data_IF_705033067370
#
_entry.id   IF_705033067370
#
_cell.length_a   1.000
_cell.length_b   1.000
_cell.length_c   1.000
_cell.angle_alpha   90.00
_cell.angle_beta   90.00
_cell.angle_gamma   90.00
#
_symmetry.space_group_name_H-M   'P 1'
#
loop_
_entity.id
_entity.type
_entity.pdbx_description
1 polymer ?
#
# COMPACT_ATOMS: atom_id res chain seq x y z
N UNK A 1 28.04 14.66 21.14
CA UNK A 1 27.00 13.00 20.89
C UNK A 1 26.40 13.30 22.46
N UNK A 2 25.11 13.86 21.58
CA UNK A 2 23.55 13.66 22.45
C UNK A 2 22.88 12.93 21.66
N UNK A 3 22.85 11.47 21.45
CA UNK A 3 21.67 11.02 21.27
C UNK A 3 20.34 11.05 21.76
N UNK A 4 19.65 12.10 21.60
CA UNK A 4 18.34 12.53 22.25
C UNK A 4 17.30 11.24 21.98
N UNK A 5 17.00 10.44 22.36
CA UNK A 5 15.99 9.43 22.69
C UNK A 5 14.44 9.83 22.16
N UNK A 6 14.56 10.16 21.07
CA UNK A 6 13.00 10.85 21.15
C UNK A 6 12.28 10.27 21.80
N UNK A 7 10.92 10.67 22.14
CA UNK A 7 9.68 9.94 23.09
C UNK A 7 9.18 9.34 21.56
N UNK A 8 8.09 8.12 21.72
CA UNK A 8 8.06 7.54 21.37
C UNK A 8 6.42 8.66 20.64
N UNK A 9 6.23 9.74 21.54
CA UNK A 9 5.14 10.37 21.00
C UNK A 9 5.97 11.71 19.93
N UNK A 10 6.90 11.77 20.21
CA UNK A 10 7.98 12.61 19.35
C UNK A 10 8.30 11.75 17.76
N UNK A 11 8.83 10.85 17.69
CA UNK A 11 8.85 9.92 16.44
C UNK A 11 7.21 10.24 15.59
N UNK A 12 6.37 9.83 16.17
CA UNK A 12 4.93 9.59 15.80
C UNK A 12 4.31 11.49 15.46
N UNK A 13 4.98 12.52 15.95
CA UNK A 13 4.65 13.60 15.53
C UNK A 13 5.51 14.10 14.24
N UNK A 14 6.93 13.12 14.20
CA UNK A 14 7.23 13.62 12.97
C UNK A 14 6.68 12.69 11.24
N UNK A 15 6.10 11.87 11.96
CA UNK A 15 5.41 11.17 10.94
C UNK A 15 3.50 11.99 10.57
N UNK A 16 3.21 12.82 11.35
CA UNK A 16 2.15 13.58 11.45
C UNK A 16 2.15 15.03 10.41
N UNK A 17 1.07 14.90 9.53
CA UNK A 17 1.42 16.68 8.78
C UNK A 17 0.18 17.11 10.18
N UNK A 18 0.65 18.01 11.13
CA UNK A 18 -0.28 19.02 12.06
C UNK A 18 -1.52 19.31 11.12
N UNK A 19 -2.62 19.10 12.27
CA UNK A 19 -3.93 19.16 11.67
C UNK A 19 -4.63 18.64 10.25
N UNK A 20 -3.73 17.42 9.22
CA UNK A 20 -4.27 16.66 8.41
C UNK A 20 -5.10 15.64 9.17
N UNK A 21 -4.17 15.06 9.80
CA UNK A 21 -5.25 13.90 10.70
C UNK A 21 -6.29 14.07 11.67
N UNK A 22 -6.33 15.15 12.49
CA UNK A 22 -7.53 15.59 13.19
C UNK A 22 -8.46 15.44 12.45
N UNK A 23 -8.54 15.98 10.69
CA UNK A 23 -9.62 16.74 9.87
C UNK A 23 -10.32 14.90 10.09
N UNK A 24 -10.11 13.72 9.99
CA UNK A 24 -10.41 12.66 9.67
C UNK A 24 -10.53 11.66 10.98
N UNK A 25 -11.79 10.68 10.60
CA UNK A 25 -12.08 9.83 11.95
C UNK A 25 -10.86 8.63 12.06
N UNK A 26 -10.08 8.40 11.28
CA UNK A 26 -9.37 7.48 11.28
C UNK A 26 -7.74 7.57 10.02
N UNK A 27 -6.87 7.25 10.50
CA UNK A 27 -5.89 7.36 9.58
C UNK A 27 -4.74 6.04 9.69
N UNK A 28 -6.02 5.23 8.60
CA UNK A 28 -5.46 3.72 7.54
C UNK A 28 -3.75 3.97 7.16
N UNK A 29 -3.38 3.12 7.78
CA UNK A 29 -1.69 2.93 7.97
C UNK A 29 -1.43 1.78 7.36
N UNK A 30 -0.17 1.26 6.48
CA UNK A 30 0.12 -0.25 6.62
C UNK A 30 1.55 -0.15 7.08
N UNK A 31 1.45 -1.05 8.24
CA UNK A 31 3.48 -1.63 8.55
C UNK A 31 3.89 -2.75 7.79
N UNK A 32 5.46 -2.30 6.89
CA UNK A 32 5.86 -3.52 6.46
C UNK A 32 6.86 -3.76 6.81
N UNK A 33 7.50 -5.10 7.47
CA UNK A 33 8.53 -4.81 8.25
C UNK A 33 9.51 -6.25 7.25
N UNK A 34 10.33 -5.71 7.00
CA UNK A 34 11.29 -6.39 5.91
C UNK A 34 12.18 -7.33 6.52
N UNK A 35 12.38 -7.81 7.67
CA UNK A 35 12.89 -8.32 8.30
C UNK A 35 11.84 -10.02 8.28
N UNK A 36 10.78 -9.92 8.08
CA UNK A 36 9.73 -10.77 7.89
C UNK A 36 9.43 -10.96 6.68
N UNK A 37 9.84 -10.00 5.41
CA UNK A 37 9.67 -10.23 4.24
C UNK A 37 10.04 -11.50 3.83
N UNK A 38 9.87 -11.72 3.42
CA UNK A 38 10.76 -13.68 2.17
C UNK A 38 10.59 -13.92 0.79
N UNK A 39 10.00 -12.39 0.14
CA UNK A 39 9.42 -12.26 -1.03
C UNK A 39 8.43 -13.38 -1.81
N UNK A 40 7.95 -13.74 -0.72
CA UNK A 40 6.83 -15.30 -1.75
C UNK A 40 6.03 -14.58 -2.68
N UNK A 41 5.59 -12.94 -3.17
CA UNK A 41 4.94 -12.35 -3.82
C UNK A 41 3.23 -12.98 -3.66
N UNK A 42 3.09 -13.58 -2.45
CA UNK A 42 1.92 -13.87 -2.27
C UNK A 42 0.18 -12.77 -2.08
N UNK A 43 1.16 -11.95 -1.36
CA UNK A 43 0.60 -10.41 -1.48
C UNK A 43 -0.02 -9.84 -2.54
N UNK A 44 0.85 -9.99 -3.63
CA UNK A 44 0.76 -9.76 -5.13
C UNK A 44 -0.08 -10.88 -5.60
N UNK A 45 -0.70 -11.47 -5.72
CA UNK A 45 -1.82 -12.76 -6.01
C UNK A 45 -2.73 -12.49 -5.20
N UNK A 46 -2.85 -12.05 -4.21
CA UNK A 46 -4.05 -11.88 -3.36
C UNK A 46 -4.57 -10.59 -3.74
N UNK A 47 -3.64 -9.53 -4.06
CA UNK A 47 -4.49 -8.31 -4.72
C UNK A 47 -4.61 -8.00 -6.00
N UNK A 48 -4.84 -8.98 -6.86
CA UNK A 48 -4.80 -9.29 -8.19
C UNK A 48 -6.39 -10.01 -7.75
N UNK A 49 -6.71 -11.26 -7.11
CA UNK A 49 -8.07 -11.87 -6.99
C UNK A 49 -8.92 -10.89 -6.10
N UNK A 50 -9.14 -10.34 -5.13
CA UNK A 50 -9.96 -9.93 -4.14
C UNK A 50 -9.70 -8.36 -4.84
N UNK A 51 -8.93 -7.30 -5.87
CA UNK A 51 -9.48 -6.18 -6.59
C UNK A 51 -9.81 -6.29 -7.84
N UNK A 52 -9.89 -7.77 -8.81
CA UNK A 52 -10.36 -7.64 -10.13
C UNK A 52 -9.48 -7.40 -10.72
N UNK A 53 -8.20 -7.29 -11.10
CA UNK A 53 -7.18 -7.08 -11.50
C UNK A 53 -6.81 -7.92 -12.60
N UNK A 54 -6.82 -7.50 -13.72
CA UNK A 54 -6.64 -8.45 -15.06
C UNK A 54 -5.22 -8.75 -15.03
N UNK A 55 -5.36 -10.08 -15.90
CA UNK A 55 -3.78 -10.45 -16.09
C UNK A 55 -3.47 -10.57 -17.27
N UNK A 56 -2.01 -9.42 -17.07
CA UNK A 56 -2.17 -8.74 -19.34
C UNK A 56 -1.62 -9.80 -20.05
N UNK A 57 -1.39 -10.94 -19.77
CA UNK A 57 -0.84 -12.03 -20.64
C UNK A 57 0.58 -11.76 -21.26
N UNK A 58 1.64 -13.32 -21.31
CA UNK A 58 3.18 -13.23 -21.62
C UNK A 58 3.40 -12.35 -22.50
N UNK A 59 2.19 -11.97 -23.95
CA UNK A 59 3.09 -10.94 -25.13
C UNK A 59 3.25 -9.66 -24.30
N UNK A 60 2.21 -9.41 -23.77
CA UNK A 60 2.13 -7.73 -23.33
C UNK A 60 3.05 -7.82 -22.23
N UNK A 61 3.39 -8.66 -21.31
CA UNK A 61 4.38 -8.42 -20.40
C UNK A 61 5.51 -8.59 -20.73
N UNK A 62 6.01 -9.47 -22.08
CA UNK A 62 7.20 -9.06 -22.42
C UNK A 62 7.41 -7.67 -23.13
N UNK A 63 6.61 -6.91 -23.53
CA UNK A 63 6.69 -5.96 -24.09
C UNK A 63 6.45 -4.69 -23.20
N UNK A 64 6.52 -5.42 -21.96
CA UNK A 64 6.77 -3.77 -20.85
C UNK A 64 5.65 -3.49 -19.82
N UNK A 65 4.57 -4.84 -20.20
CA UNK A 65 2.52 -4.22 -19.65
C UNK A 65 2.98 -4.62 -18.12
N UNK A 66 2.82 -3.72 -17.16
CA UNK A 66 3.22 -4.40 -16.18
C UNK A 66 2.07 -3.37 -15.26
N UNK A 67 0.68 -4.80 -14.65
CA UNK A 67 -0.61 -4.06 -13.88
C UNK A 67 -0.57 -4.09 -12.73
N UNK A 68 0.64 -4.50 -12.00
CA UNK A 68 0.07 -5.00 -10.11
C UNK A 68 0.11 -3.67 -9.34
N UNK A 69 -0.96 -3.69 -8.47
CA UNK A 69 -0.89 -2.23 -7.24
C UNK A 69 -0.03 -3.16 -6.88
N UNK A 70 0.67 -4.13 -6.27
CA UNK A 70 1.59 -4.22 -5.30
C UNK A 70 2.63 -4.86 -6.54
N UNK A 71 4.25 -3.87 -6.29
CA UNK A 71 5.01 -4.57 -7.14
C UNK A 71 6.36 -5.55 -5.66
N UNK A 72 6.76 -6.41 -6.05
CA UNK A 72 7.42 -6.53 -5.42
C UNK A 72 8.99 -6.41 -5.47
N UNK A 73 9.80 -5.49 -5.49
CA UNK A 73 11.01 -4.76 -5.65
C UNK A 73 12.08 -6.11 -5.31
N UNK A 74 13.30 -6.04 -6.04
CA UNK A 74 14.10 -7.33 -5.71
C UNK A 74 15.81 -6.67 -5.59
N UNK A 75 16.08 -6.35 -4.51
CA UNK A 75 17.52 -5.54 -4.50
C UNK A 75 18.52 -7.22 -4.12
N UNK A 76 19.26 -6.96 -5.05
CA UNK A 76 20.54 -7.95 -5.06
C UNK A 76 22.13 -7.59 -4.76
N UNK A 77 22.69 -7.85 -3.60
CA UNK A 77 24.19 -7.55 -3.79
C UNK A 77 24.84 -8.32 -2.93
N UNK A 78 26.13 -8.15 -3.31
CA UNK A 78 27.25 -9.59 -3.31
C UNK A 78 27.16 -10.42 -4.29
N UNK A 79 28.47 -11.18 -4.68
CA UNK A 79 28.99 -11.80 -6.11
C UNK A 79 28.67 -13.27 -5.36
N UNK A 80 28.11 -14.48 -6.16
CA UNK A 80 28.18 -15.90 -5.71
C UNK A 80 29.61 -16.55 -5.19
N UNK A 81 29.45 -17.19 -4.14
CA UNK A 81 28.42 -17.66 -3.26
C UNK A 81 27.51 -16.54 -2.60
N UNK A 82 28.44 -15.62 -2.17
CA UNK A 82 27.46 -14.42 -0.73
C UNK A 82 26.84 -13.67 -1.58
N UNK A 83 25.56 -14.10 -2.33
CA UNK A 83 24.49 -13.09 -2.57
C UNK A 83 23.78 -12.63 -1.41
N UNK A 84 23.24 -11.58 -1.16
CA UNK A 84 22.52 -11.40 -0.27
C UNK A 84 21.28 -10.54 -0.92
N UNK A 85 19.82 -10.83 -1.09
CA UNK A 85 18.87 -10.39 -1.25
C UNK A 85 17.40 -9.77 -0.45
N UNK A 86 17.43 -9.03 -1.18
CA UNK A 86 16.26 -8.08 -0.02
C UNK A 86 15.03 -8.12 -1.07
N UNK A 87 13.72 -8.30 -0.63
CA UNK A 87 12.12 -7.89 -0.94
C UNK A 87 11.80 -6.15 -0.69
N UNK A 88 11.29 -5.91 -1.03
CA UNK A 88 10.28 -4.51 -0.80
C UNK A 88 9.15 -5.05 -1.78
N UNK A 89 7.66 -5.08 -0.58
CA UNK A 89 6.62 -4.57 -1.52
C UNK A 89 6.58 -3.32 -1.64
N UNK A 90 6.25 -2.64 -2.86
CA UNK A 90 5.50 -1.39 -2.72
C UNK A 90 4.44 -1.53 -3.50
N UNK A 91 3.07 -0.36 -3.12
CA UNK A 91 1.85 -0.32 -3.46
C UNK A 91 2.02 1.19 -3.44
N UNK A 92 0.40 2.05 -3.48
CA UNK A 92 0.37 3.02 -3.53
C UNK A 92 0.48 3.65 -1.87
N UNK A 93 1.54 4.40 -1.76
CA UNK A 93 2.07 4.94 -0.83
C UNK A 93 0.89 5.88 0.37
N UNK A 94 -0.49 6.27 -0.09
CA UNK A 94 -1.55 6.49 0.08
C UNK A 94 -0.90 8.09 0.82
N UNK A 95 -0.29 9.10 -0.07
CA UNK A 95 0.37 10.01 1.02
C UNK A 95 -0.48 10.98 1.54
N UNK A 96 -0.60 11.69 2.18
CA UNK A 96 -1.32 12.76 3.29
C UNK A 96 -0.98 13.97 2.20
N UNK A 97 -0.03 14.35 1.41
CA UNK A 97 0.55 15.17 0.82
C UNK A 97 0.69 14.59 -0.83
N UNK A 98 -0.35 14.19 -1.13
CA UNK A 98 -0.18 13.27 -2.40
C UNK A 98 -0.03 14.21 -3.68
N UNK A 99 0.68 14.39 -4.54
CA UNK A 99 1.03 14.98 -5.72
C UNK A 99 0.19 14.69 -6.90
N UNK A 100 -0.02 13.51 -6.72
CA UNK A 100 -1.15 12.73 -7.87
C UNK A 100 -2.69 13.55 -7.66
N UNK A 101 -2.87 14.50 -6.75
CA UNK A 101 -3.86 15.11 -6.72
C UNK A 101 -4.19 16.36 -7.64
N UNK A 102 -2.90 16.66 -7.22
CA UNK A 102 -3.07 18.37 -7.82
C UNK A 102 -2.44 18.19 -9.08
N UNK A 103 -2.16 17.15 -9.80
CA UNK A 103 -1.98 16.90 -11.03
C UNK A 103 -3.33 16.44 -12.30
N UNK A 104 -4.12 16.16 -11.45
CA UNK A 104 -5.53 15.44 -11.85
C UNK A 104 -6.54 16.59 -12.27
N UNK A 105 -6.77 16.70 -13.67
CA UNK A 105 -7.37 17.98 -13.84
C UNK A 105 -8.91 17.93 -13.99
N UNK A 106 -9.08 16.88 -13.74
CA UNK A 106 -10.72 16.19 -13.30
C UNK A 106 -11.15 15.69 -12.34
N UNK A 107 -10.12 16.31 -11.04
CA UNK A 107 -10.28 15.63 -9.73
C UNK A 107 -10.76 14.20 -9.89
N UNK A 108 -10.24 13.55 -10.24
CA UNK A 108 -10.68 12.19 -10.40
C UNK A 108 -9.77 10.77 -9.19
N UNK A 109 -8.69 11.94 -8.77
CA UNK A 109 -7.96 11.71 -7.25
C UNK A 109 -7.85 12.32 -6.27
N UNK A 110 -8.10 11.86 -4.96
CA UNK A 110 -8.39 13.30 -4.33
C UNK A 110 -8.25 12.47 -2.40
N UNK A 111 -8.58 12.93 -1.79
CA UNK A 111 -8.84 12.52 0.14
C UNK A 111 -10.15 12.04 0.33
N UNK A 112 -10.61 10.91 0.50
CA UNK A 112 -11.98 10.91 0.88
C UNK A 112 -12.24 11.28 2.51
N UNK A 113 -13.35 10.97 3.15
CA UNK A 113 -13.86 11.05 4.73
C UNK A 113 -12.92 10.16 5.49
N UNK A 114 -12.20 9.33 4.85
CA UNK A 114 -11.38 7.99 5.74
C UNK A 114 -9.71 8.76 5.17
N UNK A 115 -9.26 9.55 5.22
CA UNK A 115 -8.41 10.31 4.98
C UNK A 115 -7.44 9.62 3.89
N UNK A 116 -7.96 8.64 2.90
CA UNK A 116 -7.35 8.05 1.66
C UNK A 116 -7.24 8.38 0.58
N UNK A 117 -5.96 8.50 -0.09
CA UNK A 117 -6.53 8.56 -1.90
C UNK A 117 -7.21 8.12 -2.26
N UNK A 118 -8.07 8.33 -2.99
CA UNK A 118 -8.90 7.50 -3.65
C UNK A 118 -8.51 7.89 -5.54
N UNK A 119 -9.05 6.55 -6.29
CA UNK A 119 -9.26 7.18 -7.30
C UNK A 119 -10.67 6.56 -8.13
N UNK A 120 -11.22 8.02 -8.62
CA UNK A 120 -12.75 7.65 -9.14
C UNK A 120 -13.05 7.47 -10.80
N UNK A 121 -13.23 6.03 -11.11
CA UNK A 121 -12.90 5.69 -12.52
C UNK A 121 -13.64 6.44 -13.62
N UNK A 122 -15.04 6.94 -12.83
CA UNK A 122 -16.09 7.50 -13.71
C UNK A 122 -15.83 8.75 -13.97
N UNK A 123 -14.27 9.51 -13.09
CA UNK A 123 -14.24 10.74 -13.55
C UNK A 123 -13.09 11.01 -14.22
N UNK A 124 -12.16 9.20 -14.43
CA UNK A 124 -10.81 9.71 -15.16
C UNK A 124 -11.11 9.94 -16.41
N UNK A 125 -10.29 10.75 -17.24
CA UNK A 125 -10.79 10.64 -18.29
C UNK A 125 -8.96 10.18 -19.46
N UNK A 126 -8.08 10.05 -18.56
CA UNK A 126 -6.97 9.03 -19.35
C UNK A 126 -5.72 10.51 -19.24
N UNK A 127 -5.61 11.50 -18.65
CA UNK A 127 -4.56 11.79 -19.09
C UNK A 127 -3.14 11.67 -18.60
N UNK A 128 -3.10 10.53 -18.14
CA UNK A 128 -1.99 10.02 -17.16
C UNK A 128 -0.77 10.90 -16.29
N UNK A 129 -1.08 12.19 -16.21
CA UNK A 129 -0.32 12.87 -15.65
C UNK A 129 -0.37 12.70 -14.09
N UNK A 130 -1.27 12.15 -13.21
CA UNK A 130 -1.32 11.28 -11.81
C UNK A 130 -0.41 10.44 -11.55
N UNK A 131 0.07 9.89 -12.83
CA UNK A 131 1.41 8.34 -12.64
C UNK A 131 2.36 9.29 -13.18
N UNK A 132 2.84 10.03 -13.66
CA UNK A 132 4.39 11.05 -14.22
C UNK A 132 4.38 11.55 -12.47
N UNK A 133 3.29 11.89 -11.81
CA UNK A 133 3.86 12.72 -10.69
C UNK A 133 3.92 12.12 -9.06
N UNK A 134 3.55 10.78 -9.93
CA UNK A 134 3.76 9.69 -8.37
C UNK A 134 5.11 9.12 -8.31
N UNK A 135 5.97 9.44 -7.77
CA UNK A 135 7.58 9.46 -7.29
C UNK A 135 7.51 7.56 -7.17
N UNK A 136 6.49 7.62 -6.51
CA UNK A 136 6.58 5.52 -6.08
C UNK A 136 6.47 4.76 -7.69
N UNK A 137 6.22 5.25 -8.56
CA UNK A 137 5.52 4.62 -10.11
C UNK A 137 4.60 3.21 -9.42
N UNK A 138 3.42 3.78 -8.69
CA UNK A 138 2.63 2.68 -8.15
C UNK A 138 1.46 3.27 -8.98
N UNK A 139 1.09 3.97 -9.81
CA UNK A 139 -0.31 3.88 -10.73
C UNK A 139 0.06 3.44 -12.31
N UNK A 140 -1.07 2.81 -12.49
CA UNK A 140 -1.26 1.52 -13.07
C UNK A 140 -2.04 2.09 -14.46
N UNK A 141 -2.43 2.77 -15.69
CA UNK A 141 -3.15 2.68 -16.52
C UNK A 141 -3.32 1.57 -16.54
N UNK A 142 -5.03 1.71 -17.34
CA UNK A 142 -5.93 0.51 -17.99
C UNK A 142 -5.94 0.55 -19.56
N UNK A 143 -4.78 0.26 -20.31
CA UNK A 143 -4.77 0.50 -21.77
C UNK A 143 -5.32 -0.87 -22.85
N UNK A 144 -6.00 -1.26 -21.84
CA UNK A 144 -6.91 -2.36 -22.65
C UNK A 144 -7.98 -2.55 -22.01
N UNK A 145 -9.12 -3.40 -22.52
CA UNK A 145 -10.30 -3.74 -21.79
C UNK A 145 -9.73 -5.41 -22.01
N UNK A 146 -9.98 -6.07 -20.85
CA UNK A 146 -9.97 -7.54 -20.22
C UNK A 146 -11.45 -8.08 -20.17
N UNK A 147 -11.33 -9.22 -20.86
CA UNK A 147 -12.95 -10.32 -20.88
C UNK A 147 -12.12 -11.26 -19.92
N UNK A 148 -13.37 -11.46 -19.03
CA UNK A 148 -13.01 -12.88 -18.34
C UNK A 148 -13.67 -14.05 -18.85
N UNK A 149 -13.49 -14.47 -19.96
CA UNK A 149 -14.21 -16.21 -20.18
C UNK A 149 -14.35 -16.46 -19.13
N UNK A 150 -15.60 -17.13 -19.65
CA UNK A 150 -16.48 -18.30 -18.96
C UNK A 150 -15.38 -19.71 -19.11
N UNK A 151 -15.44 -20.12 -17.79
CA UNK A 151 -16.64 -19.78 -16.02
C UNK A 151 -15.79 -18.84 -15.76
N UNK A 152 -14.58 -18.33 -16.01
CA UNK A 152 -13.41 -17.53 -15.16
C UNK A 152 -14.10 -16.42 -14.55
N UNK A 153 -15.31 -15.90 -15.50
CA UNK A 153 -15.93 -14.61 -14.86
C UNK A 153 -16.64 -14.61 -13.18
N UNK A 154 -16.80 -16.45 -12.96
CA UNK A 154 -17.46 -16.23 -11.92
C UNK A 154 -15.98 -16.25 -10.38
N UNK A 155 -15.18 -15.97 -10.56
CA UNK A 155 -14.00 -15.91 -10.00
C UNK A 155 -14.16 -14.16 -9.32
N UNK A 156 -14.73 -13.55 -10.17
CA UNK A 156 -14.52 -11.86 -9.78
C UNK A 156 -15.32 -11.52 -8.25
N UNK A 157 -14.73 -10.64 -7.63
CA UNK A 157 -15.31 -10.02 -6.53
C UNK A 157 -16.40 -8.97 -6.77
N UNK A 158 -18.07 -9.34 -6.63
CA UNK A 158 -18.40 -8.50 -6.73
C UNK A 158 -18.82 -7.39 -6.06
N UNK A 159 -17.82 -6.87 -5.05
CA UNK A 159 -17.78 -6.17 -4.51
C UNK A 159 -16.73 -5.10 -5.11
N UNK A 160 -16.01 -5.60 -5.96
CA UNK A 160 -15.08 -4.32 -6.69
C UNK A 160 -15.64 -4.59 -8.54
N UNK A 161 -15.70 -3.07 -9.09
CA UNK A 161 -16.05 -3.08 -10.12
C UNK A 161 -14.71 -3.43 -10.98
N UNK A 162 -15.03 -4.09 -11.95
CA UNK A 162 -14.38 -4.34 -13.02
C UNK A 162 -13.74 -2.92 -13.81
N UNK A 163 -12.64 -2.44 -14.00
CA UNK A 163 -12.56 -1.22 -14.61
C UNK A 163 -12.29 -1.37 -15.87
N UNK A 164 -12.75 -0.48 -16.91
CA UNK A 164 -12.23 -0.78 -18.55
C UNK A 164 -11.45 0.61 -18.77
N UNK A 165 -10.71 0.09 -20.09
CA UNK A 165 -10.00 1.11 -20.75
C UNK A 165 -9.55 1.77 -20.65
N UNK A 166 -8.73 2.91 -20.35
CA UNK A 166 -8.90 4.51 -20.77
C UNK A 166 -8.94 5.33 -18.81
N UNK A 167 -8.56 4.36 -17.92
CA UNK A 167 -8.39 4.47 -16.61
C UNK A 167 -7.37 4.48 -15.85
N UNK A 168 -7.18 4.98 -14.79
CA UNK A 168 -5.75 5.09 -14.09
C UNK A 168 -5.84 4.04 -12.46
N UNK A 169 -5.89 3.08 -12.58
CA UNK A 169 -5.85 2.64 -11.35
C UNK A 169 -4.80 2.68 -10.16
N UNK A 170 -4.83 1.80 -9.03
CA UNK A 170 -3.70 2.01 -7.95
C UNK A 170 -4.28 1.19 -6.96
N UNK A 171 -3.62 0.69 -5.83
CA UNK A 171 -4.09 0.33 -4.37
C UNK A 171 -4.93 1.08 -3.77
N UNK A 172 -5.97 0.44 -3.36
CA UNK A 172 -7.03 1.33 -2.53
C UNK A 172 -7.03 1.17 -1.45
N UNK A 173 -5.82 0.38 -0.49
CA UNK A 173 -6.20 -0.29 1.12
C UNK A 173 -7.30 -1.50 0.89
N UNK A 174 -7.75 -2.28 0.00
CA UNK A 174 -9.00 -2.70 -0.18
C UNK A 174 -10.44 -1.94 0.54
N UNK A 175 -10.80 -1.04 0.35
CA UNK A 175 -11.95 -0.14 0.31
C UNK A 175 -12.82 -0.32 0.71
N UNK A 176 -13.19 -1.77 -0.41
CA UNK A 176 -14.51 -2.63 0.13
C UNK A 176 -14.77 -3.15 1.28
N UNK A 177 -13.18 -3.68 1.92
CA UNK A 177 -13.14 -4.71 3.40
C UNK A 177 -13.02 -3.42 4.53
N UNK A 178 -12.62 -2.51 4.27
CA UNK A 178 -13.11 -0.85 5.00
C UNK A 178 -14.40 -0.46 5.39
N UNK A 179 -15.05 -0.25 3.96
CA UNK A 179 -16.52 -0.36 4.26
C UNK A 179 -17.14 -1.34 4.96
N UNK A 180 -17.08 -2.10 4.60
CA UNK A 180 -17.62 -3.93 5.39
C UNK A 180 -17.66 -4.04 6.80
N UNK A 181 -16.45 -3.37 7.47
CA UNK A 181 -15.91 -3.42 8.66
C UNK A 181 -16.91 -2.26 9.35
N UNK A 182 -16.65 -1.10 8.73
CA UNK A 182 -17.91 0.04 9.25
C UNK A 182 -19.15 -0.08 9.32
N UNK A 183 -19.47 -0.80 8.02
CA UNK A 183 -21.18 -1.26 8.34
C UNK A 183 -21.26 -2.37 9.19
N UNK A 184 -20.76 -3.48 9.06
CA UNK A 184 -20.56 -4.86 10.44
C UNK A 184 -20.68 -3.10 11.70
N UNK A 185 -19.40 -2.71 11.80
CA UNK A 185 -19.31 -2.28 13.54
C UNK A 185 -20.42 -1.20 13.69
N UNK A 186 -21.14 -0.69 12.63
CA UNK A 186 -22.67 -0.22 13.14
C UNK A 186 -23.43 -0.43 13.24
N UNK A 187 -23.55 -1.64 12.42
CA UNK A 187 -24.91 -2.54 13.22
C UNK A 187 -24.78 -3.22 14.21
N UNK A 188 -23.47 -3.78 14.42
CA UNK A 188 -22.99 -4.27 16.03
C UNK A 188 -23.00 -3.16 17.01
N UNK A 189 -23.37 -1.83 16.90
CA UNK A 189 -23.34 -0.63 17.99
C UNK A 189 -21.89 0.02 18.71
N UNK A 190 -21.10 -0.30 17.69
CA UNK A 190 -20.02 -0.40 18.33
C UNK A 190 -18.84 0.42 17.41
N UNK A 191 -17.46 0.94 18.01
CA UNK A 191 -16.61 1.55 16.79
C UNK A 191 -15.58 0.57 16.68
N UNK A 192 -15.04 0.31 15.08
CA UNK A 192 -14.00 -0.12 14.64
C UNK A 192 -12.47 -0.37 15.59
N UNK A 193 -12.46 -1.66 15.52
CA UNK A 193 -11.35 -2.23 16.29
C UNK A 193 -10.08 -2.55 15.51
N UNK A 194 -9.16 -2.57 15.77
CA UNK A 194 -7.76 -3.25 16.12
C UNK A 194 -7.75 -4.68 15.18
N UNK A 195 -7.82 -4.78 14.19
CA UNK A 195 -7.75 -6.33 13.21
C UNK A 195 -9.18 -6.09 12.81
N UNK A 196 -9.96 -5.83 12.76
CA UNK A 196 -11.55 -5.79 12.24
C UNK A 196 -11.19 -5.71 10.31
N UNK A 197 -10.46 -4.83 10.01
CA UNK A 197 -10.18 -4.25 8.81
C UNK A 197 -8.64 -5.23 8.68
N UNK A 198 -8.74 -6.03 7.42
CA UNK A 198 -7.35 -6.91 7.26
C UNK A 198 -7.98 -6.57 5.50
N UNK A 199 -6.71 -5.79 4.49
CA UNK A 199 -6.45 -5.59 3.58
C UNK A 199 -5.82 -7.18 2.82
N UNK A 200 -6.18 -8.04 1.71
CA UNK A 200 -6.17 -9.24 1.33
C UNK A 200 -4.61 -9.41 1.51
N UNK A 201 -3.72 -8.16 1.03
CA UNK A 201 -2.47 -8.49 0.78
C UNK A 201 -2.00 -8.81 2.49
N UNK A 202 -2.55 -8.45 3.54
CA UNK A 202 -2.12 -8.82 4.99
C UNK A 202 -2.49 -10.12 5.27
N UNK A 203 -3.88 -10.68 4.85
CA UNK A 203 -4.55 -11.92 5.44
C UNK A 203 -3.44 -13.04 4.68
N UNK A 204 -3.36 -12.65 3.71
CA UNK A 204 -2.47 -14.02 3.01
C UNK A 204 -0.94 -14.08 3.24
N UNK A 205 -0.33 -12.69 4.05
CA UNK A 205 1.01 -12.84 4.08
C UNK A 205 1.37 -14.15 5.09
N UNK A 206 1.75 -14.56 4.78
CA UNK A 206 2.50 -16.06 5.29
C UNK A 206 3.08 -15.98 6.52
N UNK A 207 4.22 -15.31 6.43
CA UNK A 207 5.53 -14.96 7.50
C UNK A 207 4.61 -13.60 8.12
N UNK A 208 3.61 -12.75 8.70
CA UNK A 208 3.20 -11.72 8.87
C UNK A 208 3.65 -10.41 8.79
N UNK A 209 4.67 -10.24 7.69
CA UNK A 209 5.16 -8.89 7.06
C UNK A 209 4.33 -7.74 7.12
N UNK A 210 3.11 -8.18 6.59
CA UNK A 210 2.22 -6.65 6.40
C UNK A 210 1.09 -6.66 7.50
N UNK A 211 1.31 -5.13 8.08
CA UNK A 211 -0.01 -5.19 8.91
C UNK A 211 -0.50 -3.89 9.24
N UNK A 212 -1.81 -3.75 9.40
CA UNK A 212 -2.56 -2.87 8.77
C UNK A 212 -3.74 -2.53 9.94
N UNK A 213 -3.54 -1.35 10.53
CA UNK A 213 -4.67 -0.59 11.29
C UNK A 213 -5.27 0.70 11.28
N UNK A 214 -5.46 1.84 12.16
CA UNK A 214 -5.59 2.66 12.38
C UNK A 214 -4.52 3.52 13.41
N UNK A 215 -3.37 4.38 12.64
CA UNK A 215 -2.30 5.33 13.58
C UNK A 215 -3.21 5.84 14.74
N UNK A 216 -4.38 6.13 14.34
CA UNK A 216 -5.06 7.23 15.50
C UNK A 216 -5.41 6.61 16.38
N UNK A 217 -5.55 5.53 16.88
CA UNK A 217 -5.53 4.37 17.74
C UNK A 217 -3.95 4.13 18.29
N UNK A 218 -3.75 4.57 19.73
CA UNK A 218 -3.08 4.26 20.34
C UNK A 218 -2.52 2.88 20.59
N UNK A 219 -3.74 2.20 21.30
CA UNK A 219 -3.82 0.60 21.65
C UNK A 219 -3.14 -0.13 20.13
N UNK A 220 -3.50 0.36 18.60
CA UNK A 220 -2.99 -0.67 18.27
C UNK A 220 -2.08 -1.05 17.59
N UNK A 221 -1.64 -2.38 16.86
CA UNK A 221 -0.94 -3.16 16.58
C UNK A 221 0.12 -2.21 15.56
N UNK A 222 -0.18 -1.44 14.39
CA UNK A 222 0.69 -0.70 13.52
C UNK A 222 0.76 0.94 14.11
N UNK A 223 0.01 1.36 15.54
CA UNK A 223 0.91 2.14 16.51
C UNK A 223 2.27 1.95 17.23
N UNK A 224 2.07 0.78 17.89
CA UNK A 224 3.14 -0.16 18.50
C UNK A 224 4.71 -0.34 17.07
N UNK A 225 3.98 -0.86 16.19
CA UNK A 225 5.20 -1.08 15.24
C UNK A 225 5.66 0.18 14.51
N UNK A 226 4.79 1.56 14.15
CA UNK A 226 5.51 2.82 13.93
C UNK A 226 6.09 3.32 14.74
N UNK A 227 5.94 2.98 16.04
CA UNK A 227 6.90 3.57 17.40
C UNK A 227 8.62 2.88 17.03
N UNK A 228 8.52 1.74 16.20
CA UNK A 228 9.54 1.23 16.52
C UNK A 228 10.86 2.11 15.60
N UNK A 229 12.17 1.55 16.22
CA UNK A 229 13.48 2.75 16.26
C UNK A 229 14.04 2.23 14.75
N UNK A 230 13.15 1.16 13.68
CA UNK A 230 13.48 0.38 12.32
C UNK A 230 12.85 1.45 11.38
N UNK A 231 11.63 2.42 11.93
CA UNK A 231 10.58 2.86 11.25
C UNK A 231 11.28 3.82 9.87
N UNK A 232 11.20 3.68 8.74
CA UNK A 232 11.63 4.78 7.54
C UNK A 232 10.26 4.68 6.47
N UNK A 233 9.89 5.83 5.84
CA UNK A 233 9.15 5.94 4.72
C UNK A 233 10.01 5.90 3.44
N UNK A 234 9.47 5.05 2.51
CA UNK A 234 9.62 5.74 1.10
C UNK A 234 10.61 6.99 0.73
N UNK A 235 11.05 7.57 0.09
CA UNK A 235 11.55 9.09 -0.44
C UNK A 235 11.01 10.39 0.42
N UNK A 236 10.92 9.81 1.72
CA UNK A 236 11.11 10.82 2.55
C UNK A 236 11.21 12.42 2.39
N UNK A 237 12.13 12.28 1.93
CA UNK A 237 12.55 14.09 1.55
C UNK A 237 11.70 14.51 0.47
N UNK A 238 11.12 13.95 0.03
CA UNK A 238 10.18 14.56 -1.21
C UNK A 238 9.08 15.11 0.09
N UNK A 239 8.55 14.65 1.08
CA UNK A 239 7.63 15.35 1.81
C UNK A 239 6.32 14.47 1.19
N UNK A 240 6.10 13.83 0.41
CA UNK A 240 4.63 13.49 0.69
C UNK A 240 3.90 13.01 1.48
N UNK A 241 4.46 12.82 2.76
CA UNK A 241 4.09 12.22 3.82
C UNK A 241 3.13 10.68 3.92
N UNK A 242 4.05 9.67 3.15
CA UNK A 242 3.53 8.21 3.09
C UNK A 242 2.69 7.85 4.26
N UNK A 243 1.70 7.11 4.21
CA UNK A 243 0.83 6.72 4.95
C UNK A 243 1.07 4.66 5.37
N UNK A 244 1.89 4.23 4.10
CA UNK A 244 3.12 3.14 4.28
C UNK A 244 3.97 3.16 5.02
N UNK A 245 4.42 2.48 6.16
CA UNK A 245 5.37 2.37 6.84
C UNK A 245 6.17 1.44 6.57
N UNK A 246 7.56 1.53 6.61
CA UNK A 246 9.00 0.36 6.39
C UNK A 246 8.94 -0.28 7.45
N UNK A 247 9.78 -1.01 8.10
CA UNK A 247 10.64 -1.09 9.01
C UNK A 247 11.68 -2.31 8.03
N UNK A 248 12.76 -1.19 8.58
CA UNK A 248 14.36 -1.78 8.09
C UNK A 248 15.02 -3.11 8.41
N UNK A 249 15.06 -4.05 7.50
CA UNK A 249 16.33 -5.14 7.86
C UNK A 249 16.83 -4.98 8.67
N UNK A 250 17.49 -5.49 9.45
CA UNK A 250 18.69 -5.33 10.72
C UNK A 250 19.46 -6.98 10.16
N UNK A 251 18.61 -8.11 10.59
CA UNK A 251 19.00 -9.56 10.86
C UNK A 251 19.94 -10.32 9.25
N UNK A 252 20.55 -9.87 9.12
CA UNK A 252 21.84 -10.66 8.45
C UNK A 252 21.94 -12.27 8.12
N UNK A 253 20.64 -13.01 9.15
CA UNK A 253 20.66 -14.45 9.21
C UNK A 253 22.02 -14.59 10.05
N UNK A 254 22.06 -14.15 11.61
CA UNK A 254 23.49 -14.24 11.95
C UNK A 254 24.98 -14.52 11.02
N UNK A 255 24.97 -14.31 9.98
CA UNK A 255 26.27 -14.37 9.43
C UNK A 255 26.91 -13.45 9.71
N UNK A 256 28.25 -13.25 10.12
CA UNK A 256 29.43 -12.26 10.19
C UNK A 256 29.34 -11.24 8.66
N UNK A 257 29.38 -10.30 9.11
CA UNK A 257 30.26 -9.44 7.91
C UNK A 257 31.28 -9.52 8.03
N UNK A 258 32.24 -9.98 6.80
CA UNK A 258 33.47 -9.99 6.76
C UNK A 258 33.66 -9.09 6.17
N UNK A 259 34.49 -8.13 6.94
CA UNK A 259 34.93 -6.53 6.75
C UNK A 259 36.66 -7.43 5.75
#
# INVERSE_FOLDING_TARGET
MSGVLKTIGERLKAFRVPGYYTKYDHYWTMVVDLDKCNGCAACTVACYAENNIPVVGDDRFAKGSVFNWIRLEKYVEGEYPDVKIRHIPIMCQQCSKAPCETGCPVYATYHNQDGLNVQVYNRCVGTFTCATYCPYDVRRFNWHTYKFEKPLEQQLNPDVTVREMGVMEKCTFCIQRIRAAKDKAKDEGRKIQDGDVKPACVQTCPTGAMVFGDLNDTGSEVYRLASNARTYRLLDDLNTVPSVIYLKRVSDNGRPTHE
#
